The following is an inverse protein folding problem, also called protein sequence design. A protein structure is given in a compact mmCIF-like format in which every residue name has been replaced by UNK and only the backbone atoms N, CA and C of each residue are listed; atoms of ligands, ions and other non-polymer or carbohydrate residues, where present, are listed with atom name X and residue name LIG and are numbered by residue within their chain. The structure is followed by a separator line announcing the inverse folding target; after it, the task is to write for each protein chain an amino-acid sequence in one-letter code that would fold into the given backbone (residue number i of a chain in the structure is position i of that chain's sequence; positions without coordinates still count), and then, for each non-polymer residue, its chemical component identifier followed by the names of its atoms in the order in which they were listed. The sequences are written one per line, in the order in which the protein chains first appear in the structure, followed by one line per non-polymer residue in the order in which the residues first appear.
data_IF_198409160823
#
_entry.id   IF_198409160823
#
_cell.length_a   1.000
_cell.length_b   1.000
_cell.length_c   1.000
_cell.angle_alpha   90.00
_cell.angle_beta   90.00
_cell.angle_gamma   90.00
#
_symmetry.space_group_name_H-M   'P 1'
#
loop_
_entity.id
_entity.type
_entity.pdbx_description
1 polymer ?
#
# COMPACT_ATOMS: atom_id res chain seq x y z
N UNK A 1 -5.59 -7.34 8.72
CA UNK A 1 -4.20 -7.48 9.99
C UNK A 1 -3.62 -6.47 9.83
N UNK A 2 -3.70 -6.31 11.11
CA UNK A 2 -2.93 -4.77 11.73
C UNK A 2 -1.54 -5.15 12.17
N UNK A 3 -0.48 -4.42 11.90
CA UNK A 3 0.95 -3.82 12.01
C UNK A 3 1.09 -3.02 13.15
N UNK A 4 1.13 -3.12 14.27
CA UNK A 4 1.22 -1.91 15.76
C UNK A 4 2.20 -0.70 15.53
N UNK A 5 3.34 -0.92 14.70
CA UNK A 5 4.58 -0.09 14.14
C UNK A 5 3.96 0.99 13.22
N UNK A 6 2.73 0.96 12.84
CA UNK A 6 2.16 2.12 11.90
C UNK A 6 1.28 3.09 12.61
N UNK A 7 1.62 3.14 13.53
CA UNK A 7 0.47 4.02 14.55
C UNK A 7 1.65 5.21 14.71
N UNK A 8 3.04 5.22 14.62
CA UNK A 8 4.10 6.62 14.25
C UNK A 8 3.88 7.25 13.20
N UNK A 9 3.01 6.67 11.99
CA UNK A 9 2.70 7.33 10.57
C UNK A 9 1.70 8.05 10.90
N UNK A 10 0.40 8.12 11.89
CA UNK A 10 -0.59 8.38 12.39
C UNK A 10 -0.61 10.08 13.33
N UNK A 11 0.63 9.89 13.66
CA UNK A 11 0.71 10.54 14.98
C UNK A 11 0.68 12.22 14.64
N UNK A 12 0.19 13.27 15.56
CA UNK A 12 -0.28 14.56 14.94
C UNK A 12 1.44 15.28 14.45
N UNK A 13 2.65 14.84 15.71
CA UNK A 13 3.91 15.07 15.24
C UNK A 13 4.11 14.70 13.91
N UNK A 14 3.80 13.24 13.50
CA UNK A 14 4.34 13.27 12.24
C UNK A 14 3.87 14.13 10.96
N UNK A 15 2.39 14.14 11.15
CA UNK A 15 1.75 15.36 10.48
C UNK A 15 1.93 16.22 10.09
N UNK A 16 2.49 16.90 11.63
CA UNK A 16 3.13 18.19 11.47
C UNK A 16 4.41 18.66 11.12
N UNK A 17 4.93 17.48 10.87
CA UNK A 17 6.16 17.91 9.95
C UNK A 17 6.03 18.10 8.26
N UNK A 18 4.80 18.36 7.78
CA UNK A 18 4.30 18.40 6.34
C UNK A 18 4.22 17.14 5.82
N UNK A 19 3.83 16.28 6.38
CA UNK A 19 4.16 14.69 5.63
C UNK A 19 2.30 14.63 5.77
N UNK A 20 2.69 13.75 4.47
CA UNK A 20 0.27 13.37 3.66
C UNK A 20 0.48 11.96 3.88
N UNK A 21 -0.46 11.65 4.62
CA UNK A 21 -0.57 10.00 4.38
C UNK A 21 -1.83 9.85 3.61
N UNK A 22 -1.72 9.05 2.51
CA UNK A 22 -2.92 8.10 1.93
C UNK A 22 -3.05 6.87 1.71
N UNK A 23 -3.75 6.47 1.80
CA UNK A 23 -4.59 4.91 1.89
C UNK A 23 -4.80 4.46 0.50
N UNK A 24 -4.39 2.95 0.23
CA UNK A 24 -5.39 2.31 -0.79
C UNK A 24 -6.34 1.34 -0.28
N UNK A 25 -7.16 1.25 -0.51
CA UNK A 25 -8.43 -0.40 -0.67
C UNK A 25 -8.37 -0.89 -1.64
N UNK A 26 -8.46 -1.95 -1.18
CA UNK A 26 -8.38 -3.51 -2.15
C UNK A 26 -9.90 -3.62 -2.29
N UNK A 27 -10.77 -3.31 -3.08
CA UNK A 27 -11.48 -3.15 -3.24
C UNK A 27 -11.93 -4.08 -4.61
N UNK A 28 -12.93 -4.99 -4.47
CA UNK A 28 -13.73 -6.27 -5.09
C UNK A 28 -14.95 -5.73 -5.19
N UNK A 29 -15.72 -6.33 -6.29
CA UNK A 29 -17.15 -6.19 -6.95
C UNK A 29 -17.48 -7.81 -6.31
N UNK A 30 -19.07 -7.84 -6.33
CA UNK A 30 -19.64 -9.37 -5.85
C UNK A 30 -19.82 -10.32 -6.95
N UNK A 31 -18.94 -9.88 -8.32
CA UNK A 31 -18.64 -10.92 -9.14
C UNK A 31 -17.18 -11.27 -8.94
N UNK A 32 -16.42 -11.10 -7.52
CA UNK A 32 -15.58 -11.81 -8.09
C UNK A 32 -14.78 -12.82 -8.01
N UNK A 33 -15.18 -14.10 -7.72
CA UNK A 33 -15.43 -15.12 -8.04
C UNK A 33 -14.95 -15.30 -9.55
N UNK A 34 -15.71 -14.51 -10.52
CA UNK A 34 -15.75 -14.53 -11.82
C UNK A 34 -14.05 -13.46 -12.79
N UNK A 35 -13.75 -13.27 -11.68
CA UNK A 35 -12.75 -11.86 -12.10
C UNK A 35 -11.66 -13.42 -12.44
N UNK A 36 -10.30 -12.95 -12.91
CA UNK A 36 -8.90 -13.66 -13.22
C UNK A 36 -8.41 -13.76 -12.07
N UNK A 37 -8.22 -12.76 -11.16
CA UNK A 37 -7.59 -13.25 -9.30
C UNK A 37 -8.84 -13.80 -9.09
N UNK A 38 -10.23 -13.78 -8.51
CA UNK A 38 -11.03 -14.59 -8.30
C UNK A 38 -10.87 -16.21 -8.63
N UNK A 39 -10.44 -16.94 -9.69
CA UNK A 39 -10.17 -17.45 -10.40
C UNK A 39 -8.80 -18.69 -9.93
N UNK A 40 -7.67 -17.38 -9.44
CA UNK A 40 -6.29 -17.59 -9.18
C UNK A 40 -6.37 -17.98 -7.61
N UNK A 41 -7.41 -17.26 -6.90
CA UNK A 41 -7.47 -17.25 -5.61
C UNK A 41 -9.11 -17.11 -5.35
N UNK A 42 -9.80 -18.33 -4.86
CA UNK A 42 -10.88 -18.47 -4.69
C UNK A 42 -11.26 -18.20 -3.59
N UNK A 43 -10.72 -17.75 -2.75
CA UNK A 43 -11.47 -16.55 -1.42
C UNK A 43 -12.23 -15.48 -1.58
N UNK A 44 -13.10 -15.17 -0.93
CA UNK A 44 -14.18 -13.78 -1.09
C UNK A 44 -13.49 -12.98 -0.37
N UNK A 45 -13.30 -11.83 -0.62
CA UNK A 45 -12.45 -10.94 0.31
C UNK A 45 -12.42 -9.20 -0.47
N UNK A 46 -12.32 -8.38 0.43
CA UNK A 46 -12.20 -7.12 0.12
C UNK A 46 -13.71 -6.56 -0.48
N UNK A 47 -15.02 -7.23 -0.68
CA UNK A 47 -15.77 -6.77 -1.18
C UNK A 47 -16.07 -5.79 -0.41
N UNK A 48 -16.49 -4.47 -1.97
CA UNK A 48 -16.82 -3.60 -1.28
C UNK A 48 -18.63 -3.29 -0.61
N UNK A 49 -18.40 -1.88 0.22
CA UNK A 49 -19.71 -1.92 1.12
C UNK A 49 -19.77 -3.28 1.82
N UNK A 50 -18.71 -4.37 2.19
CA UNK A 50 -18.93 -5.08 3.13
C UNK A 50 -18.00 -5.25 4.57
N UNK A 51 -18.18 -5.46 5.86
CA UNK A 51 -17.15 -5.30 6.50
C UNK A 51 -15.82 -5.86 6.69
N UNK A 52 -15.56 -7.25 5.67
CA UNK A 52 -14.06 -7.49 5.57
C UNK A 52 -13.33 -5.98 4.48
N UNK A 53 -14.41 -5.50 4.06
CA UNK A 53 -13.75 -4.02 2.94
C UNK A 53 -13.04 -3.21 3.32
N UNK A 54 -13.73 -3.02 5.08
CA UNK A 54 -12.91 -2.09 5.69
C UNK A 54 -11.78 -1.67 6.29
N UNK A 55 -11.17 -0.43 5.88
CA UNK A 55 -9.69 -0.63 6.85
C UNK A 55 -10.29 -0.65 8.21
N UNK A 56 -9.05 -1.29 9.29
CA UNK A 56 -9.27 -1.48 10.39
C UNK A 56 -9.32 -0.16 11.28
N UNK A 57 -10.83 -0.14 12.16
CA UNK A 57 -10.72 0.96 12.86
C UNK A 57 -9.92 1.99 13.69
N UNK A 58 -8.64 0.76 13.96
CA UNK A 58 -7.25 1.08 14.12
C UNK A 58 -6.31 2.37 13.48
N UNK A 59 -6.72 2.36 12.17
CA UNK A 59 -6.49 3.53 11.70
C UNK A 59 -7.19 4.67 11.25
N UNK A 60 -6.53 6.19 11.54
CA UNK A 60 -6.96 7.16 11.32
C UNK A 60 -7.00 7.53 9.68
N UNK A 61 -8.30 7.15 9.44
CA UNK A 61 -9.00 7.65 7.67
C UNK A 61 -9.31 8.91 7.43
N UNK A 62 -9.75 8.89 8.50
CA UNK A 62 -10.52 10.01 8.16
C UNK A 62 -10.61 11.61 7.64
N UNK A 63 -9.26 11.84 7.61
CA UNK A 63 -8.48 13.53 6.81
C UNK A 63 -7.71 12.78 5.83
N UNK A 64 -7.94 12.02 5.21
CA UNK A 64 -6.54 11.26 4.34
C UNK A 64 -7.24 11.13 3.10
N UNK A 65 -6.80 10.81 2.25
CA UNK A 65 -6.89 10.68 0.68
C UNK A 65 -6.75 9.24 0.20
N UNK A 66 -8.11 8.47 0.32
CA UNK A 66 -8.07 7.10 -0.16
C UNK A 66 -8.27 6.91 -1.98
N UNK A 67 -7.70 6.11 -2.21
CA UNK A 67 -7.80 5.10 -3.36
C UNK A 67 -8.12 3.79 -3.47
N UNK A 68 -9.45 4.04 -4.14
CA UNK A 68 -9.97 2.17 -4.25
C UNK A 68 -9.22 1.79 -5.35
N UNK A 69 -8.63 0.30 -5.30
CA UNK A 69 -7.99 -0.18 -6.32
C UNK A 69 -8.52 -1.84 -7.00
N UNK A 70 -9.14 -2.06 -8.11
CA UNK A 70 -9.20 -3.08 -8.18
C UNK A 70 -8.54 -4.33 -8.52
N UNK A 71 -7.12 -4.23 -8.12
CA UNK A 71 -6.14 -4.91 -8.43
C UNK A 71 -5.00 -4.30 -7.41
N UNK A 72 -3.84 -5.39 -7.53
CA UNK A 72 -2.70 -5.14 -6.24
C UNK A 72 -1.83 -3.95 -6.33
N UNK A 73 -1.48 -3.12 -7.43
CA UNK A 73 -1.36 -1.78 -7.43
C UNK A 73 -2.61 -0.69 -7.81
N UNK A 74 -2.03 0.32 -7.67
CA UNK A 74 -2.76 1.56 -8.00
C UNK A 74 -2.40 2.90 -8.66
N UNK A 75 -2.30 2.90 -10.25
CA UNK A 75 -2.62 3.73 -10.97
C UNK A 75 -2.60 5.01 -10.81
N UNK A 76 -3.68 5.42 -10.38
CA UNK A 76 -4.76 6.45 -9.34
C UNK A 76 -3.85 6.93 -8.34
N UNK A 77 -3.43 6.22 -7.62
CA UNK A 77 -2.25 6.82 -6.41
C UNK A 77 -1.61 7.00 -7.11
N UNK A 78 -0.29 6.84 -8.35
CA UNK A 78 0.50 6.75 -9.13
C UNK A 78 0.50 8.55 -9.92
N UNK A 79 -0.84 8.81 -10.54
CA UNK A 79 -0.85 9.94 -11.03
C UNK A 79 -1.10 10.80 -9.86
N UNK A 80 -1.79 10.41 -8.63
CA UNK A 80 -2.10 11.91 -7.37
C UNK A 80 -0.66 12.27 -7.31
N UNK A 81 0.23 11.27 -6.80
CA UNK A 81 1.31 11.73 -6.25
C UNK A 81 2.04 12.59 -7.21
N UNK A 82 2.15 12.18 -8.66
CA UNK A 82 3.01 12.73 -9.44
C UNK A 82 2.66 14.36 -9.33
N UNK A 83 1.12 14.95 -8.94
CA UNK A 83 1.09 15.90 -8.66
C UNK A 83 1.66 16.96 -7.69
N UNK A 84 2.13 16.32 -6.49
CA UNK A 84 2.70 16.71 -5.46
C UNK A 84 3.90 17.28 -5.75
N UNK A 85 3.83 18.94 -5.48
CA UNK A 85 5.40 19.22 -5.81
C UNK A 85 6.08 19.48 -4.75
N UNK A 86 7.28 19.64 -4.53
CA UNK A 86 8.39 19.62 -3.90
C UNK A 86 8.41 17.72 -3.09
N UNK A 87 8.18 16.86 -3.74
CA UNK A 87 8.06 15.76 -3.02
C UNK A 87 9.34 15.31 -2.99
N UNK A 88 9.90 15.14 -2.12
CA UNK A 88 11.30 14.14 -1.02
C UNK A 88 11.10 13.04 -1.46
N UNK A 89 10.47 12.44 -0.71
CA UNK A 89 10.37 11.24 -0.27
C UNK A 89 8.91 10.82 -0.47
N UNK A 90 8.50 9.23 -0.80
CA UNK A 90 7.72 8.07 -0.61
C UNK A 90 8.16 6.99 0.56
N UNK A 91 7.28 6.74 1.43
CA UNK A 91 7.29 5.70 2.34
C UNK A 91 6.05 4.98 2.16
N UNK A 92 6.42 3.53 1.95
CA UNK A 92 5.07 2.49 1.92
C UNK A 92 5.20 1.95 3.02
N UNK A 93 4.24 1.92 3.54
CA UNK A 93 4.01 0.58 4.26
C UNK A 93 2.49 -0.27 4.62
N UNK A 94 2.43 -1.47 5.17
CA UNK A 94 0.64 -2.24 5.11
C UNK A 94 1.14 -3.54 4.82
N UNK A 95 0.20 -4.23 4.28
CA UNK A 95 -0.07 -5.26 3.77
C UNK A 95 -0.33 -5.63 2.31
N UNK A 96 0.01 -6.50 1.76
CA UNK A 96 0.74 -7.03 2.00
C UNK A 96 2.38 -6.78 1.20
N UNK A 97 3.38 -7.03 1.87
CA UNK A 97 4.58 -6.65 1.25
C UNK A 97 4.58 -7.20 -0.05
N UNK A 98 4.44 -8.52 -0.02
CA UNK A 98 4.77 -9.53 -1.48
C UNK A 98 3.51 -9.15 -2.52
N UNK A 99 2.53 -8.34 -2.09
CA UNK A 99 1.35 -8.48 -3.21
C UNK A 99 1.32 -6.58 -3.45
N UNK A 100 0.69 -6.27 -2.55
CA UNK A 100 -0.10 -4.83 -2.47
C UNK A 100 1.25 -3.80 -2.81
N UNK A 101 2.06 -3.91 -1.35
CA UNK A 101 3.09 -2.74 -1.16
C UNK A 101 4.22 -3.19 -2.22
N UNK A 102 4.97 -4.07 -2.83
CA UNK A 102 5.74 -4.36 -4.19
C UNK A 102 4.72 -3.61 -5.23
N UNK A 103 3.77 -4.05 -5.43
CA UNK A 103 3.32 -3.41 -6.69
C UNK A 103 3.45 -1.77 -6.97
N UNK A 104 2.88 -1.54 -5.67
CA UNK A 104 2.90 -0.10 -5.77
C UNK A 104 4.27 0.68 -5.74
N UNK A 105 5.24 -0.05 -5.11
CA UNK A 105 6.45 0.33 -4.98
C UNK A 105 6.86 0.36 -6.63
N UNK A 106 6.60 -0.73 -7.26
CA UNK A 106 7.17 -0.57 -8.45
C UNK A 106 6.38 0.32 -9.48
N UNK A 107 5.22 0.84 -9.37
CA UNK A 107 4.64 1.86 -9.91
C UNK A 107 4.82 3.14 -9.74
N UNK A 108 5.22 3.23 -8.42
CA UNK A 108 5.37 4.71 -8.41
C UNK A 108 6.93 4.76 -8.47
N UNK A 109 7.55 4.05 -8.65
CA UNK A 109 9.16 3.76 -9.40
C UNK A 109 9.43 3.99 -10.31
N UNK A 110 8.23 3.43 -11.07
CA UNK A 110 7.95 4.05 -12.58
C UNK A 110 8.04 4.82 -12.79
N UNK A 111 6.83 5.37 -12.46
CA UNK A 111 6.22 6.90 -12.72
C UNK A 111 7.04 8.00 -12.41
N UNK A 112 7.34 8.06 -11.23
CA UNK A 112 8.75 8.73 -10.38
C UNK A 112 10.31 7.96 -10.29
N UNK A 113 10.73 7.79 -11.46
CA UNK A 113 12.57 7.44 -10.73
C UNK A 113 13.16 8.27 -10.34
N UNK A 114 13.19 9.56 -10.19
CA UNK A 114 14.18 9.95 -9.39
C UNK A 114 13.59 10.77 -7.99
N UNK A 115 12.27 10.07 -7.53
CA UNK A 115 11.94 10.44 -6.33
C UNK A 115 12.48 9.13 -5.40
N UNK A 116 12.59 9.59 -4.11
CA UNK A 116 12.89 8.22 -3.18
C UNK A 116 12.03 7.85 -3.03
N UNK A 117 11.74 6.00 -2.96
CA UNK A 117 11.27 5.39 -2.52
C UNK A 117 11.65 4.42 -1.88
N UNK A 118 10.89 4.26 -0.22
CA UNK A 118 11.03 3.34 0.56
C UNK A 118 9.90 2.46 1.12
N UNK A 119 10.26 1.55 1.85
CA UNK A 119 9.60 0.76 2.72
C UNK A 119 10.17 0.35 3.93
N UNK A 120 9.37 0.47 4.84
CA UNK A 120 9.41 0.54 6.37
C UNK A 120 9.18 -0.99 6.16
N UNK A 121 9.81 -2.05 6.48
CA UNK A 121 9.90 -3.39 6.97
C UNK A 121 9.19 -4.06 7.93
N UNK A 122 9.24 -2.92 9.07
CA UNK A 122 8.85 -3.25 10.22
C UNK A 122 7.17 -3.06 10.08
N UNK A 123 6.92 -2.19 9.38
CA UNK A 123 5.50 -1.92 9.30
C UNK A 123 5.01 -2.61 8.39
N UNK A 124 5.73 -3.61 7.42
CA UNK A 124 5.08 -4.16 6.37
C UNK A 124 4.58 -5.48 7.14
N UNK A 125 4.09 -6.87 6.68
CA UNK A 125 3.73 -7.85 6.17
C UNK A 125 3.47 -8.84 5.14
N UNK A 126 3.77 -9.77 5.00
CA UNK A 126 3.78 -10.60 3.60
C UNK A 126 2.81 -11.57 3.93
N UNK A 127 2.37 -12.16 2.71
CA UNK A 127 1.61 -13.52 3.19
C UNK A 127 2.40 -14.89 3.64
N UNK A 128 3.85 -14.82 3.54
CA UNK A 128 4.27 -16.12 4.84
C UNK A 128 5.87 -14.99 4.86
N UNK A 129 6.55 -15.30 5.86
CA UNK A 129 7.73 -14.45 6.11
C UNK A 129 8.91 -14.80 4.70
N UNK A 130 8.70 -16.12 4.78
CA UNK A 130 9.87 -16.17 3.40
C UNK A 130 9.19 -15.28 2.08
N UNK A 131 8.02 -14.93 1.57
CA UNK A 131 7.30 -14.03 0.43
C UNK A 131 7.79 -12.96 1.33
N UNK A 132 7.88 -12.50 2.19
CA UNK A 132 7.98 -10.72 2.88
C UNK A 132 9.67 -10.68 2.25
N UNK A 133 10.20 -11.52 2.68
CA UNK A 133 11.83 -11.28 2.41
C UNK A 133 12.30 -11.37 1.13
N UNK A 134 11.56 -12.33 0.57
CA UNK A 134 11.44 -12.00 -1.15
C UNK A 134 11.43 -10.39 -1.82
N UNK A 135 10.02 -10.49 -1.46
CA UNK A 135 9.48 -8.80 -1.84
C UNK A 135 10.51 -7.53 -1.31
N UNK A 136 10.83 -7.93 -0.30
CA UNK A 136 12.04 -6.69 -0.05
C UNK A 136 13.35 -6.85 -0.46
N UNK A 137 13.68 -8.02 -0.70
CA UNK A 137 15.14 -8.56 -1.67
C UNK A 137 14.82 -7.70 -3.27
N UNK A 138 13.69 -8.01 -3.72
CA UNK A 138 12.89 -7.77 -5.35
C UNK A 138 13.02 -5.97 -5.39
N UNK A 139 11.98 -5.49 -4.16
CA UNK A 139 12.63 -4.16 -4.08
C UNK A 139 13.77 -3.50 -3.93
N UNK A 140 14.61 -3.65 -3.52
CA UNK A 140 16.02 -3.58 -3.29
C UNK A 140 16.50 -3.89 -4.65
N UNK A 141 16.57 -4.56 -5.47
CA UNK A 141 17.25 -4.34 -6.69
C UNK A 141 17.03 -3.64 -7.23
N UNK A 142 15.79 -3.14 -7.34
CA UNK A 142 15.08 -2.06 -8.15
C UNK A 142 15.33 -0.52 -7.53
N UNK A 143 16.06 -0.56 -6.71
CA UNK A 143 16.57 0.72 -5.97
C UNK A 143 15.53 1.37 -4.91
N UNK A 144 14.69 0.37 -4.61
CA UNK A 144 14.03 1.10 -3.44
C UNK A 144 14.57 0.78 -2.44
N UNK A 145 14.48 1.63 -1.27
CA UNK A 145 15.27 1.73 -0.15
C UNK A 145 14.35 0.88 1.21
N UNK A 146 14.69 0.04 1.74
CA UNK A 146 14.05 -0.95 2.15
C UNK A 146 14.75 -0.71 3.91
N UNK A 147 14.02 0.22 4.82
CA UNK A 147 14.89 0.67 6.17
C UNK A 147 14.25 -0.59 7.05
#
# INVERSE_FOLDING_TARGET
IYVSDVDDYQSEEYRSMNNQVVFTYDTHQSNYLETQEGKNLPVVHCVENTEGWQISDKLEVAQSKVFKKPSFGSLELAEYVATISDLEEIELVGLCTDICVISNAFILKAKLPEVKISVDSKCCAGVSPESHLNALNAMKMCQINVK
#
